data_IF_914505507742
#
_entry.id   IF_914505507742
#
_cell.length_a   1.000
_cell.length_b   1.000
_cell.length_c   1.000
_cell.angle_alpha   90.00
_cell.angle_beta   90.00
_cell.angle_gamma   90.00
#
_symmetry.space_group_name_H-M   'P 1'
#
loop_
_entity.id
_entity.type
_entity.pdbx_description
1 polymer ?
#
# COMPACT_ATOMS: atom_id res chain seq x y z
N UNK A 1 22.72 24.20 15.58
CA UNK A 1 22.11 22.55 15.22
C UNK A 1 20.92 22.35 15.50
N UNK A 2 19.69 22.01 14.78
CA UNK A 2 18.75 21.21 15.62
C UNK A 2 19.11 20.04 15.62
N UNK A 3 18.90 18.91 16.51
CA UNK A 3 19.49 17.30 16.34
C UNK A 3 18.42 16.80 15.66
N UNK A 4 19.50 16.39 14.68
CA UNK A 4 18.48 14.85 13.57
C UNK A 4 17.55 14.43 14.56
N UNK A 5 16.76 14.66 14.30
CA UNK A 5 15.12 13.48 14.84
C UNK A 5 15.76 11.91 14.94
N UNK A 6 15.93 11.31 15.42
CA UNK A 6 15.98 9.97 15.29
C UNK A 6 14.87 9.47 14.68
N UNK A 7 14.75 9.20 13.01
CA UNK A 7 13.64 8.22 12.30
C UNK A 7 13.50 7.23 13.34
N UNK A 8 11.74 7.61 13.50
CA UNK A 8 11.36 6.01 14.36
C UNK A 8 10.87 5.41 12.89
N UNK A 9 11.80 3.78 13.38
CA UNK A 9 11.19 3.13 12.48
C UNK A 9 9.89 2.53 12.91
N UNK A 10 9.04 2.12 11.88
CA UNK A 10 7.53 1.84 11.95
C UNK A 10 7.93 0.81 13.20
N UNK A 11 7.17 0.64 14.28
CA UNK A 11 7.02 -0.62 15.46
C UNK A 11 5.95 -0.99 15.74
N UNK A 12 5.17 -1.90 15.88
CA UNK A 12 4.00 -2.53 16.49
C UNK A 12 3.98 -2.95 18.06
N UNK A 13 2.96 -2.30 18.75
CA UNK A 13 3.27 -2.43 20.14
C UNK A 13 2.31 -3.66 20.39
N UNK A 14 1.84 -4.88 20.90
CA UNK A 14 0.87 -5.89 21.23
C UNK A 14 0.57 -5.30 22.76
N UNK A 15 -0.61 -4.73 22.38
CA UNK A 15 -1.18 -4.65 24.16
C UNK A 15 -2.10 -5.04 24.78
N UNK A 16 -3.04 -6.04 24.28
CA UNK A 16 -3.82 -6.71 24.60
C UNK A 16 -3.91 -7.61 23.75
N UNK A 17 -4.55 -9.04 23.84
CA UNK A 17 -4.92 -10.04 23.52
C UNK A 17 -6.56 -10.86 24.16
N UNK A 18 -7.08 -11.18 23.42
CA UNK A 18 -8.55 -11.82 24.06
C UNK A 18 -8.26 -13.18 24.30
N UNK A 19 -8.17 -13.94 25.47
CA UNK A 19 -8.44 -14.86 26.54
C UNK A 19 -9.09 -15.76 25.92
N UNK A 20 -10.39 -16.02 24.90
CA UNK A 20 -11.49 -16.77 23.92
C UNK A 20 -11.27 -16.72 22.72
N UNK A 21 -10.47 -15.48 22.05
CA UNK A 21 -10.83 -15.36 20.57
C UNK A 21 -9.16 -15.61 20.07
N UNK A 22 -8.88 -14.86 19.09
CA UNK A 22 -7.36 -14.18 18.55
C UNK A 22 -7.76 -12.70 18.14
N UNK A 23 -8.21 -12.25 18.49
CA UNK A 23 -8.45 -10.91 18.52
C UNK A 23 -7.55 -10.28 19.36
N UNK A 24 -6.92 -9.57 19.27
CA UNK A 24 -5.88 -8.41 19.66
C UNK A 24 -6.07 -6.87 19.78
N UNK A 25 -5.97 -5.85 20.27
CA UNK A 25 -5.15 -4.92 20.19
C UNK A 25 -3.60 -4.46 20.21
N UNK A 26 -3.39 -3.13 19.86
CA UNK A 26 -2.14 -2.75 19.73
C UNK A 26 -1.91 -1.26 19.19
N UNK A 27 -0.85 -1.16 18.66
CA UNK A 27 -0.43 0.70 19.04
C UNK A 27 0.71 0.51 17.80
N UNK A 28 0.32 0.93 16.44
CA UNK A 28 2.01 0.93 15.25
C UNK A 28 1.82 2.46 15.47
N UNK A 29 3.42 2.84 15.49
CA UNK A 29 3.94 3.98 15.59
C UNK A 29 4.33 4.34 14.06
N UNK A 30 4.16 5.32 13.61
CA UNK A 30 4.86 6.36 12.52
C UNK A 30 5.44 7.12 12.65
N UNK A 31 6.27 8.05 11.51
CA UNK A 31 7.06 9.45 11.40
C UNK A 31 5.57 10.43 11.70
N UNK A 32 4.56 10.26 11.39
CA UNK A 32 3.40 10.60 11.42
C UNK A 32 2.57 10.74 12.03
N UNK A 33 2.79 9.94 13.10
CA UNK A 33 1.96 9.60 14.32
C UNK A 33 1.52 8.00 14.81
N UNK A 34 0.86 8.06 15.89
CA UNK A 34 -0.12 6.62 16.02
C UNK A 34 -1.17 6.46 15.88
N UNK A 35 -1.38 4.71 15.60
CA UNK A 35 -2.38 4.09 15.20
C UNK A 35 -3.01 2.79 16.14
N UNK A 36 -4.08 3.01 16.90
CA UNK A 36 -4.55 2.09 17.72
C UNK A 36 -5.13 0.87 16.79
N UNK A 37 -4.83 0.25 17.17
CA UNK A 37 -5.45 -0.75 16.30
C UNK A 37 -6.26 -1.99 17.15
N UNK A 38 -7.67 -2.74 16.89
CA UNK A 38 -8.05 -2.68 15.52
C UNK A 38 -9.00 -1.34 15.18
N UNK A 39 -8.41 -0.57 13.22
CA UNK A 39 -9.05 0.38 13.01
C UNK A 39 -9.58 0.67 11.58
N UNK A 40 -10.60 1.57 11.19
CA UNK A 40 -11.16 1.36 10.21
C UNK A 40 -10.46 2.75 9.30
N UNK A 41 -9.69 2.70 8.08
CA UNK A 41 -8.74 3.49 7.30
C UNK A 41 -9.68 3.92 6.53
N UNK A 42 -10.32 5.40 6.59
CA UNK A 42 -11.21 6.20 5.42
C UNK A 42 -10.43 5.96 4.13
N UNK A 43 -11.02 5.91 3.16
CA UNK A 43 -10.57 6.08 1.74
C UNK A 43 -10.71 7.32 1.18
N UNK A 44 -9.39 7.62 1.09
CA UNK A 44 -9.16 9.03 0.24
C UNK A 44 -8.33 8.78 -1.15
N UNK A 45 -9.52 7.93 -2.26
CA UNK A 45 -8.90 7.68 -3.54
C UNK A 45 -7.95 8.34 -4.25
N UNK A 46 -8.41 9.52 -4.37
CA UNK A 46 -7.49 10.35 -4.69
C UNK A 46 -7.01 11.40 -4.42
N UNK A 47 -6.11 11.39 -3.41
CA UNK A 47 -5.81 12.24 -1.85
C UNK A 47 -7.20 12.64 -1.23
N UNK A 48 -8.61 12.47 -1.06
CA UNK A 48 -9.81 13.04 -0.66
C UNK A 48 -10.80 11.75 -0.17
N UNK A 49 -11.51 11.98 0.51
CA UNK A 49 -12.53 11.08 1.15
C UNK A 49 -13.77 12.05 -0.08
N UNK A 50 -13.95 11.12 -0.73
CA UNK A 50 -15.39 11.98 -1.32
C UNK A 50 -16.37 12.61 -0.50
N UNK A 51 -16.68 13.67 -0.63
CA UNK A 51 -18.24 14.60 -0.42
C UNK A 51 -18.01 14.49 1.21
N UNK A 52 -16.36 14.34 1.83
CA UNK A 52 -16.26 14.46 3.64
C UNK A 52 -14.84 15.40 3.19
N UNK A 53 -14.76 16.88 4.29
CA UNK A 53 -13.47 17.69 4.40
C UNK A 53 -12.17 16.86 4.98
N UNK A 54 -11.29 16.84 4.71
CA UNK A 54 -9.79 16.40 5.31
C UNK A 54 -10.17 16.91 6.91
N UNK A 55 -10.76 17.95 7.07
CA UNK A 55 -11.08 18.80 8.48
C UNK A 55 -11.86 18.07 9.26
N UNK A 56 -12.59 17.64 8.78
CA UNK A 56 -14.01 16.77 9.27
C UNK A 56 -13.65 15.41 9.45
N UNK A 57 -12.74 15.24 8.69
CA UNK A 57 -12.16 13.55 8.88
C UNK A 57 -11.10 13.76 9.99
N UNK A 58 -10.39 14.70 10.53
CA UNK A 58 -9.51 14.74 11.21
C UNK A 58 -10.24 15.22 12.62
N UNK A 59 -11.20 15.80 12.78
CA UNK A 59 -11.83 16.93 13.92
C UNK A 59 -12.48 16.06 14.29
N UNK A 60 -13.74 15.77 13.61
CA UNK A 60 -15.27 15.16 14.08
C UNK A 60 -14.99 13.54 14.31
N UNK A 61 -14.51 12.78 13.01
CA UNK A 61 -14.08 11.64 12.67
C UNK A 61 -13.16 10.83 13.82
N UNK A 62 -12.25 11.94 13.64
CA UNK A 62 -10.87 11.39 14.51
C UNK A 62 -10.23 10.55 13.91
N UNK A 63 -10.15 10.03 13.01
CA UNK A 63 -9.23 9.18 12.01
C UNK A 63 -7.83 9.12 12.03
N UNK A 64 -7.07 8.34 12.58
CA UNK A 64 -5.81 8.04 12.87
C UNK A 64 -5.01 7.95 11.31
N UNK A 65 -6.03 7.15 10.72
CA UNK A 65 -4.86 6.95 9.45
C UNK A 65 -5.95 6.64 7.78
N UNK A 66 -5.72 7.24 7.30
CA UNK A 66 -6.59 7.13 5.78
C UNK A 66 -5.83 6.42 4.68
N UNK A 67 -6.54 5.85 3.60
CA UNK A 67 -5.63 5.13 2.89
C UNK A 67 -6.03 6.18 1.46
N UNK A 68 -4.73 6.48 0.61
CA UNK A 68 -4.74 6.14 -0.83
C UNK A 68 -4.48 5.09 -1.76
N UNK A 69 -5.28 5.19 -3.17
CA UNK A 69 -5.04 4.67 -4.04
C UNK A 69 -3.76 5.04 -5.19
N UNK A 70 -2.81 4.24 -5.54
CA UNK A 70 -1.94 4.64 -5.76
C UNK A 70 -1.96 4.36 -7.40
N UNK A 71 -2.63 3.56 -8.16
CA UNK A 71 -3.47 3.74 -9.37
C UNK A 71 -3.90 5.18 -9.32
N UNK A 72 -4.99 5.69 -8.67
CA UNK A 72 -5.72 6.93 -8.97
C UNK A 72 -4.88 7.88 -8.76
N UNK A 73 -4.29 8.23 -7.80
CA UNK A 73 -2.98 8.98 -7.82
C UNK A 73 -2.01 9.03 -8.78
N UNK A 74 -1.68 8.25 -9.66
CA UNK A 74 -0.48 8.31 -10.26
C UNK A 74 -1.02 9.02 -11.64
N UNK A 75 -2.44 8.14 -11.77
CA UNK A 75 -3.08 9.03 -13.28
C UNK A 75 -3.75 10.49 -12.90
N UNK A 76 -4.41 11.10 -11.85
CA UNK A 76 -4.74 12.01 -11.66
C UNK A 76 -4.75 12.44 -10.08
N UNK A 77 -3.98 13.60 -9.37
CA UNK A 77 -3.54 14.61 -10.45
C UNK A 77 -2.34 14.39 -10.71
N UNK A 78 -1.36 12.68 -11.10
CA UNK A 78 -0.15 12.61 -11.24
C UNK A 78 1.12 12.91 -10.32
N UNK A 79 2.05 12.18 -10.75
CA UNK A 79 3.56 12.18 -9.98
C UNK A 79 3.46 13.80 -9.96
N UNK A 80 3.90 14.07 -10.76
CA UNK A 80 4.67 15.77 -10.93
C UNK A 80 3.71 16.52 -10.46
N UNK A 81 2.46 16.49 -9.85
CA UNK A 81 1.61 17.43 -8.77
C UNK A 81 1.83 17.10 -7.74
N UNK A 82 1.79 16.00 -7.39
CA UNK A 82 2.19 15.47 -5.90
C UNK A 82 3.38 15.67 -5.36
N UNK A 83 4.95 15.61 -6.35
CA UNK A 83 6.33 16.03 -5.64
C UNK A 83 6.44 17.17 -5.80
N UNK A 84 5.80 17.88 -6.91
CA UNK A 84 6.07 19.53 -6.60
C UNK A 84 5.36 20.36 -5.21
N UNK A 85 4.31 19.07 -4.38
CA UNK A 85 3.69 19.55 -3.29
C UNK A 85 3.98 19.03 -2.36
N UNK A 86 5.53 18.63 -2.58
CA UNK A 86 5.98 18.12 -1.28
C UNK A 86 5.55 16.37 -1.17
N UNK A 87 4.89 15.91 -1.89
CA UNK A 87 3.86 14.72 -0.94
C UNK A 87 2.58 14.59 -1.02
N UNK A 88 2.05 13.69 -0.91
CA UNK A 88 0.74 13.24 -0.34
C UNK A 88 0.42 14.05 0.41
N UNK A 89 0.77 13.90 1.63
CA UNK A 89 0.69 14.51 3.39
C UNK A 89 0.40 16.30 2.80
N UNK A 90 1.61 16.68 2.35
CA UNK A 90 1.25 17.78 2.40
C UNK A 90 0.16 17.89 0.81
N UNK A 91 0.58 17.74 0.11
CA UNK A 91 -1.17 17.65 -0.86
C UNK A 91 -2.25 17.75 -0.50
N UNK A 92 -2.84 17.15 -0.10
CA UNK A 92 -4.41 16.89 0.82
C UNK A 92 -4.79 17.30 2.21
N UNK A 93 -2.91 18.10 2.92
CA UNK A 93 -3.84 19.12 4.01
C UNK A 93 -3.31 17.41 5.27
N UNK A 94 -3.13 16.51 4.88
CA UNK A 94 -3.13 15.15 6.03
C UNK A 94 -1.94 15.01 6.91
N UNK A 95 -1.72 15.55 7.97
CA UNK A 95 -0.64 15.07 8.77
C UNK A 95 -0.67 13.82 9.74
N UNK A 96 -1.32 13.10 9.60
CA UNK A 96 -1.65 11.72 10.21
C UNK A 96 -0.79 10.99 9.68
N UNK A 97 -0.83 9.50 9.97
CA UNK A 97 -0.71 8.45 9.25
C UNK A 97 -1.42 7.94 8.43
N UNK A 98 -0.90 7.82 6.60
CA UNK A 98 -1.27 7.42 5.59
C UNK A 98 -0.61 5.96 5.14
N UNK A 99 -1.78 5.51 4.50
CA UNK A 99 -1.53 4.31 3.57
C UNK A 99 -1.81 3.98 2.20
N UNK A 100 -0.48 3.81 1.11
CA UNK A 100 -1.14 3.86 0.00
C UNK A 100 -1.46 1.84 -0.74
N UNK A 101 -2.16 1.87 -1.55
CA UNK A 101 -2.33 0.12 -1.95
C UNK A 101 -1.11 0.16 -2.97
N UNK A 102 -1.48 -1.11 -3.62
CA UNK A 102 -0.39 -1.13 -4.64
C UNK A 102 -0.70 -0.62 -6.29
N UNK A 103 -2.03 -0.60 -6.21
CA UNK A 103 -2.68 -0.33 -7.55
C UNK A 103 -2.85 -2.01 -8.15
N UNK A 104 -2.43 -2.41 -7.77
CA UNK A 104 -2.72 -4.00 -8.36
C UNK A 104 -3.89 -4.39 -9.03
N UNK A 105 -5.57 -4.48 -7.87
CA UNK A 105 -6.54 -4.74 -7.88
C UNK A 105 -7.12 -3.21 -8.74
N UNK A 106 -6.80 -1.85 -8.94
CA UNK A 106 -7.33 -0.67 -9.37
C UNK A 106 -7.46 -1.48 -11.21
N UNK A 107 -5.92 -1.95 -11.75
CA UNK A 107 -5.47 -1.87 -12.79
C UNK A 107 -5.85 -3.66 -13.49
N UNK A 108 -6.40 -4.37 -12.28
CA UNK A 108 -7.20 -5.80 -12.53
C UNK A 108 -8.49 -5.17 -13.16
N UNK A 109 -9.68 -4.22 -11.77
CA UNK A 109 -10.95 -3.96 -11.99
C UNK A 109 -11.50 -3.01 -12.74
N UNK A 110 -10.33 -1.96 -13.37
CA UNK A 110 -10.12 -1.27 -13.86
C UNK A 110 -10.17 -0.72 -15.53
N UNK A 111 -9.16 -1.78 -15.72
CA UNK A 111 -8.69 -2.41 -17.07
C UNK A 111 -9.36 -3.27 -17.81
N UNK A 112 -9.89 -3.31 -18.76
CA UNK A 112 -10.51 -3.94 -20.05
C UNK A 112 -9.67 -4.48 -20.50
N UNK A 113 -8.88 -3.90 -20.85
CA UNK A 113 -7.15 -4.38 -21.56
C UNK A 113 -6.15 -4.47 -21.42
N UNK A 114 -6.05 -5.28 -20.18
CA UNK A 114 -4.68 -5.43 -19.56
C UNK A 114 -3.70 -6.65 -20.14
N UNK A 115 -2.43 -6.78 -20.46
CA UNK A 115 -1.58 -7.70 -20.39
C UNK A 115 -0.63 -7.73 -19.17
N UNK A 116 -0.45 -9.26 -18.82
CA UNK A 116 0.01 -9.53 -17.53
C UNK A 116 0.97 -10.26 -17.49
N UNK A 117 2.22 -10.18 -17.41
CA UNK A 117 3.42 -11.00 -17.26
C UNK A 117 4.23 -11.08 -16.26
N UNK A 118 5.50 -11.77 -15.94
CA UNK A 118 6.52 -11.57 -15.56
C UNK A 118 6.84 -10.32 -15.28
N UNK A 119 7.14 -9.59 -16.18
CA UNK A 119 7.94 -7.95 -16.25
C UNK A 119 6.73 -7.07 -15.37
N UNK A 120 5.23 -7.30 -15.28
CA UNK A 120 4.62 -6.81 -14.62
C UNK A 120 2.81 -6.55 -15.78
N UNK A 121 2.26 -5.35 -15.42
CA UNK A 121 0.75 -5.10 -16.11
C UNK A 121 1.14 -3.58 -17.22
N UNK A 122 0.42 -4.10 -18.56
CA UNK A 122 0.45 -2.99 -19.03
C UNK A 122 -0.96 -2.49 -18.90
N UNK A 123 -1.43 -1.62 -19.05
CA UNK A 123 -3.20 -0.98 -18.97
C UNK A 123 -3.06 -0.05 -19.73
N UNK A 124 -4.74 0.27 -19.87
CA UNK A 124 -5.25 1.35 -20.39
C UNK A 124 -6.02 1.90 -19.49
N UNK A 125 -5.24 3.66 -18.94
CA UNK A 125 -6.23 3.82 -18.44
C UNK A 125 -8.01 4.58 -18.75
N UNK A 126 -8.44 4.26 -17.68
CA UNK A 126 -9.91 4.58 -17.26
C UNK A 126 -10.34 6.54 -18.27
N UNK A 127 -9.23 6.83 -17.73
CA UNK A 127 -9.20 8.77 -17.98
C UNK A 127 -9.37 8.88 -19.34
N UNK A 128 -8.72 8.83 -20.33
CA UNK A 128 -8.20 9.17 -21.31
C UNK A 128 -7.74 7.94 -22.38
N UNK A 129 -7.53 6.61 -21.62
CA UNK A 129 -7.53 5.69 -22.70
C UNK A 129 -5.76 5.59 -23.18
N UNK A 130 -4.77 6.29 -22.51
CA UNK A 130 -3.53 6.46 -22.12
C UNK A 130 -2.74 4.63 -22.30
N UNK A 131 -1.93 3.96 -22.59
CA UNK A 131 -1.18 3.16 -22.06
C UNK A 131 0.13 3.10 -21.34
N UNK A 132 -0.36 2.73 -20.07
CA UNK A 132 0.75 2.51 -18.75
C UNK A 132 0.96 1.02 -18.82
N UNK A 133 2.35 1.38 -17.79
CA UNK A 133 2.73 -0.12 -17.44
C UNK A 133 3.24 0.07 -15.55
N UNK A 134 2.93 -0.76 -15.10
CA UNK A 134 3.39 -1.15 -13.67
C UNK A 134 4.23 -2.23 -13.71
N UNK A 135 5.39 -1.87 -13.32
CA UNK A 135 6.26 -3.33 -12.63
C UNK A 135 6.36 -3.22 -11.20
N UNK A 136 6.76 -4.33 -10.87
CA UNK A 136 7.36 -4.54 -9.09
C UNK A 136 8.04 -2.69 -8.97
N UNK A 137 9.22 -2.31 -9.73
CA UNK A 137 10.32 -1.71 -9.70
C UNK A 137 9.69 -0.34 -9.59
N UNK A 138 9.07 0.08 -10.52
CA UNK A 138 8.24 1.29 -10.79
C UNK A 138 7.01 1.46 -9.83
N UNK A 139 6.38 0.62 -9.61
CA UNK A 139 5.09 0.70 -8.30
C UNK A 139 5.67 1.46 -7.26
N UNK A 140 7.21 0.80 -6.62
CA UNK A 140 7.84 1.39 -5.77
C UNK A 140 8.48 2.91 -5.94
N UNK A 141 8.74 2.85 -6.90
CA UNK A 141 9.32 4.28 -7.01
C UNK A 141 7.90 5.39 -7.26
N UNK A 142 7.13 4.94 -7.45
CA UNK A 142 5.40 5.52 -7.76
C UNK A 142 5.32 5.87 -6.11
N UNK A 143 5.29 4.99 -5.34
CA UNK A 143 4.91 5.27 -3.92
C UNK A 143 6.25 5.77 -3.28
N UNK A 144 7.17 5.97 -3.24
CA UNK A 144 8.11 6.61 -3.42
C UNK A 144 7.55 8.41 -3.43
N UNK A 145 7.32 9.29 -4.54
CA UNK A 145 6.91 9.99 -4.91
C UNK A 145 5.54 10.43 -4.28
N UNK A 146 4.68 9.76 -4.23
CA UNK A 146 3.57 9.76 -3.20
C UNK A 146 3.93 10.11 -1.96
N UNK A 147 4.67 9.37 -1.00
CA UNK A 147 5.06 9.62 -0.13
C UNK A 147 4.05 9.09 1.33
N UNK A 148 3.88 8.23 1.04
CA UNK A 148 2.38 7.17 1.87
C UNK A 148 3.89 6.82 3.71
N UNK A 149 3.50 6.68 4.57
CA UNK A 149 3.97 6.21 5.45
C UNK A 149 4.02 4.20 5.15
N UNK A 150 2.84 3.99 5.20
CA UNK A 150 3.03 2.54 4.57
C UNK A 150 2.60 2.55 3.43
N UNK A 151 3.52 1.73 2.65
CA UNK A 151 3.54 0.98 0.96
C UNK A 151 3.25 -0.08 0.73
N UNK A 152 2.74 -0.56 -0.07
CA UNK A 152 2.26 -1.88 -0.33
C UNK A 152 2.98 -2.06 -1.60
N UNK A 153 3.27 -3.16 -1.52
CA UNK A 153 4.21 -4.63 -2.69
C UNK A 153 3.14 -4.44 -3.39
N UNK A 154 4.00 -4.80 -5.24
CA UNK A 154 2.97 -4.79 -6.19
C UNK A 154 2.70 -6.19 -6.22
N UNK A 155 1.31 -6.58 -6.39
CA UNK A 155 0.67 -7.94 -6.19
C UNK A 155 0.10 -8.05 -7.76
N UNK A 156 -0.32 -9.60 -7.92
CA UNK A 156 -1.49 -9.66 -9.06
C UNK A 156 -2.88 -10.14 -8.36
N UNK A 157 -3.69 -9.33 -8.67
CA UNK A 157 -5.14 -9.75 -7.62
C UNK A 157 -5.70 -10.28 -8.37
N UNK A 158 -6.38 -11.55 -8.20
CA UNK A 158 -6.82 -12.69 -8.71
C UNK A 158 -8.82 -12.14 -8.66
N UNK A 159 -8.97 -12.94 -10.08
CA UNK A 159 -10.40 -13.04 -9.93
C UNK A 159 -11.73 -13.70 -8.62
N UNK A 160 -12.43 -13.75 -8.55
CA UNK A 160 -13.43 -14.80 -8.05
C UNK A 160 -14.45 -14.87 -8.57
N UNK A 161 -15.10 -15.98 -8.54
CA UNK A 161 -14.34 -17.09 -8.73
C UNK A 161 -13.16 -17.28 -9.68
N UNK A 162 -11.85 -18.35 -8.85
CA UNK A 162 -10.99 -18.47 -10.12
C UNK A 162 -10.35 -20.10 -9.76
N UNK A 163 -9.93 -21.33 -10.51
CA UNK A 163 -9.17 -22.20 -10.73
C UNK A 163 -8.00 -21.99 -9.41
N UNK A 164 -8.06 -23.22 -9.19
CA UNK A 164 -6.71 -23.66 -8.05
C UNK A 164 -5.27 -23.29 -9.21
N UNK A 165 -5.23 -23.69 -9.72
CA UNK A 165 -4.42 -23.67 -10.61
C UNK A 165 -3.73 -22.00 -11.35
N UNK A 166 -4.95 -21.26 -11.27
CA UNK A 166 -4.46 -20.30 -11.81
C UNK A 166 -3.85 -19.42 -10.60
N UNK A 167 -4.55 -19.50 -9.42
CA UNK A 167 -4.27 -19.24 -8.16
C UNK A 167 -3.09 -19.04 -7.56
N UNK A 168 -2.47 -20.06 -8.16
CA UNK A 168 -1.24 -20.59 -7.52
C UNK A 168 -0.38 -19.87 -8.40
N UNK A 169 -0.61 -20.17 -9.35
CA UNK A 169 -0.07 -19.63 -10.81
C UNK A 169 0.25 -17.89 -10.43
N UNK A 170 -0.91 -17.20 -10.16
CA UNK A 170 -0.84 -16.03 -9.52
C UNK A 170 -0.08 -15.57 -8.27
N UNK A 171 -0.32 -16.43 -6.84
CA UNK A 171 0.70 -16.26 -6.16
C UNK A 171 2.12 -16.54 -6.25
N UNK A 172 2.17 -17.71 -7.40
CA UNK A 172 3.93 -17.32 -7.48
C UNK A 172 4.38 -16.31 -8.13
N UNK A 173 3.36 -15.75 -9.04
CA UNK A 173 3.61 -13.75 -10.03
C UNK A 173 4.26 -13.29 -8.78
N UNK A 174 2.67 -12.94 -7.62
CA UNK A 174 3.08 -12.04 -6.84
C UNK A 174 4.76 -12.31 -5.82
N UNK A 175 5.10 -13.36 -5.34
CA UNK A 175 6.08 -14.00 -4.57
C UNK A 175 7.38 -12.97 -5.53
N UNK A 176 7.46 -13.25 -6.71
CA UNK A 176 8.40 -13.14 -7.06
C UNK A 176 8.53 -11.52 -7.66
N UNK A 177 7.25 -11.36 -7.70
CA UNK A 177 7.00 -9.36 -7.79
C UNK A 177 7.31 -8.78 -6.75
N UNK A 178 7.46 -9.49 -5.21
CA UNK A 178 7.77 -9.03 -3.99
C UNK A 178 9.08 -9.11 -3.82
N UNK A 179 10.09 -9.65 -4.19
CA UNK A 179 10.97 -9.73 -3.97
C UNK A 179 11.77 -9.08 -5.05
N UNK A 180 11.40 -8.53 -6.37
CA UNK A 180 11.40 -7.23 -6.97
C UNK A 180 11.30 -6.18 -6.30
N UNK A 181 10.09 -6.40 -5.51
CA UNK A 181 9.60 -4.73 -4.75
C UNK A 181 10.61 -4.32 -3.52
N UNK A 182 11.48 -5.20 -2.83
CA UNK A 182 12.15 -5.42 -1.62
C UNK A 182 13.20 -4.96 -2.09
N UNK A 183 13.76 -5.54 -2.90
CA UNK A 183 15.24 -5.54 -3.82
C UNK A 183 14.86 -3.61 -4.31
N UNK A 184 14.01 -3.50 -4.96
CA UNK A 184 13.74 -1.91 -5.06
C UNK A 184 13.61 -1.03 -4.35
N UNK A 185 12.91 -1.37 -3.09
CA UNK A 185 12.45 -0.56 -2.19
C UNK A 185 13.90 -0.14 -1.29
N UNK A 186 14.82 -1.21 -0.69
CA UNK A 186 15.98 -1.34 -0.54
C UNK A 186 17.19 -0.52 -1.08
N UNK A 187 17.39 -0.25 -2.50
CA UNK A 187 17.99 0.47 -3.39
C UNK A 187 17.91 1.89 -3.65
N UNK A 188 16.45 2.16 -2.73
CA UNK A 188 15.29 3.55 -2.78
C UNK A 188 15.85 4.11 -1.28
N UNK A 189 15.96 5.28 -1.37
CA UNK A 189 15.45 6.28 -0.11
C UNK A 189 14.19 6.78 0.10
N UNK A 190 13.72 7.40 1.09
CA UNK A 190 12.26 8.55 1.02
C UNK A 190 12.48 9.34 0.31
N UNK A 191 11.81 10.09 -0.49
CA UNK A 191 12.18 11.24 -1.07
C UNK A 191 11.90 12.62 -0.25
N UNK A 192 10.47 12.07 1.23
CA UNK A 192 10.56 12.66 2.04
C UNK A 192 11.35 12.78 3.02
N UNK A 193 10.96 14.23 4.26
CA UNK A 193 11.97 13.49 5.29
C UNK A 193 11.82 13.17 6.83
N UNK A 194 10.67 11.55 6.37
CA UNK A 194 10.04 10.48 6.85
C UNK A 194 10.18 9.38 6.55
N UNK A 195 9.99 8.34 7.34
CA UNK A 195 10.29 7.04 6.67
C UNK A 195 9.17 6.04 5.98
N UNK A 196 9.23 5.42 5.52
CA UNK A 196 8.20 4.70 4.76
C UNK A 196 8.19 3.13 4.56
N UNK A 197 7.49 2.14 5.40
CA UNK A 197 7.62 0.66 5.32
C UNK A 197 6.53 -0.06 4.63
N UNK A 198 7.32 -0.94 3.44
CA UNK A 198 7.08 -1.78 2.56
C UNK A 198 6.30 -3.09 3.57
N UNK A 199 4.73 -3.23 3.01
CA UNK A 199 3.70 -4.26 3.60
C UNK A 199 3.59 -5.40 2.52
N UNK A 200 3.83 -6.51 2.36
CA UNK A 200 3.56 -7.81 1.39
C UNK A 200 2.28 -7.96 1.62
N UNK A 201 1.52 -8.64 0.44
CA UNK A 201 0.25 -8.88 0.11
C UNK A 201 0.16 -10.33 0.57
N UNK A 202 -0.43 -10.91 1.11
CA UNK A 202 -0.52 -12.65 1.32
C UNK A 202 -1.72 -12.76 -0.12
N UNK A 203 -1.56 -13.40 -0.93
CA UNK A 203 -2.25 -14.16 -1.94
C UNK A 203 -2.54 -15.71 -1.63
N UNK A 204 -3.52 -15.95 -2.82
CA UNK A 204 -3.82 -17.49 -2.32
C UNK A 204 -5.31 -17.55 -2.79
N UNK A 205 -5.92 -16.79 -3.25
CA UNK A 205 -7.59 -16.52 -3.44
C UNK A 205 -8.20 -17.33 -2.22
N UNK A 206 -9.00 -17.83 -2.07
CA UNK A 206 -9.62 -18.81 -1.15
C UNK A 206 -9.31 -19.93 -0.59
N UNK A 207 -7.90 -20.17 -1.32
CA UNK A 207 -7.92 -21.70 -1.05
C UNK A 207 -6.54 -21.89 -0.15
N UNK A 208 -6.89 -22.65 1.14
CA UNK A 208 -6.11 -22.93 2.68
C UNK A 208 -4.99 -22.59 2.46
N UNK A 209 -4.99 -23.86 2.01
CA UNK A 209 -3.34 -24.20 1.14
C UNK A 209 -2.14 -22.88 0.95
N UNK A 210 -2.39 -22.50 -0.58
CA UNK A 210 -1.99 -21.45 -1.17
C UNK A 210 -2.06 -20.24 -0.24
N UNK A 211 -2.94 -19.78 0.52
CA UNK A 211 -2.83 -18.90 1.48
C UNK A 211 -1.65 -19.00 2.61
N UNK A 212 -1.91 -20.35 3.44
CA UNK A 212 -0.77 -20.79 3.93
C UNK A 212 0.67 -20.82 3.35
N UNK A 213 0.98 -21.04 2.29
CA UNK A 213 2.23 -20.88 1.74
C UNK A 213 2.48 -19.44 1.97
N UNK A 214 1.79 -18.85 0.92
CA UNK A 214 1.69 -17.27 1.10
C UNK A 214 2.19 -16.30 2.38
N UNK A 215 1.37 -16.97 3.51
CA UNK A 215 1.67 -16.21 4.65
C UNK A 215 2.77 -16.81 5.81
N UNK A 216 3.43 -17.84 4.91
CA UNK A 216 4.93 -18.32 5.16
C UNK A 216 6.09 -17.95 4.34
N UNK A 217 5.60 -17.89 3.00
CA UNK A 217 6.88 -16.88 2.02
C UNK A 217 6.83 -15.28 2.70
N UNK A 218 5.93 -14.56 2.63
CA UNK A 218 5.99 -13.06 2.98
C UNK A 218 6.60 -13.12 4.16
N UNK A 219 6.37 -14.34 5.51
CA UNK A 219 6.76 -13.84 6.37
C UNK A 219 8.34 -13.75 6.92
N UNK A 220 9.11 -14.92 5.80
CA UNK A 220 10.05 -14.97 5.75
C UNK A 220 10.83 -13.92 5.33
N UNK A 221 10.26 -12.47 4.84
CA UNK A 221 10.70 -11.50 4.11
C UNK A 221 11.24 -10.51 5.41
N UNK A 222 10.72 -11.09 6.75
CA UNK A 222 11.09 -10.26 7.65
C UNK A 222 10.39 -8.28 7.72
N UNK A 223 8.87 -8.14 7.06
CA UNK A 223 8.69 -6.80 6.73
C UNK A 223 8.23 -6.70 8.40
N UNK A 224 7.49 -5.30 8.00
CA UNK A 224 6.87 -4.92 9.85
C UNK A 224 5.63 -5.23 10.25
N UNK A 225 4.96 -5.25 8.74
CA UNK A 225 3.62 -5.79 8.53
C UNK A 225 3.53 -6.23 7.63
N UNK A 226 2.24 -6.88 7.05
CA UNK A 226 1.57 -7.72 5.80
C UNK A 226 -0.08 -7.31 6.23
N UNK A 227 -0.46 -7.45 4.58
CA UNK A 227 -2.00 -7.09 4.32
C UNK A 227 -2.42 -8.52 3.60
#
# INVERSE_FOLDING_TARGET
MVPLSKKILMQFKLEVTDTKSSARAGEISTDHGKIETPIFMPVGTAGTVKGVHIKDIKDDINADIILGNTYHLYLRPGLDVIEQNGGLHKFNGWDRPLLTDSGGYQVYSLSDRRKLDENGVIFQSHIDGSKHKFTPENVMDIQRVIGADIIMAFDECTPYPCDYDYAKKSMGITHRWLDRCVNRFSETSPKYDYNQTLFPIVQGSTFKDLRKESAEYIASKGAEGNA
#
